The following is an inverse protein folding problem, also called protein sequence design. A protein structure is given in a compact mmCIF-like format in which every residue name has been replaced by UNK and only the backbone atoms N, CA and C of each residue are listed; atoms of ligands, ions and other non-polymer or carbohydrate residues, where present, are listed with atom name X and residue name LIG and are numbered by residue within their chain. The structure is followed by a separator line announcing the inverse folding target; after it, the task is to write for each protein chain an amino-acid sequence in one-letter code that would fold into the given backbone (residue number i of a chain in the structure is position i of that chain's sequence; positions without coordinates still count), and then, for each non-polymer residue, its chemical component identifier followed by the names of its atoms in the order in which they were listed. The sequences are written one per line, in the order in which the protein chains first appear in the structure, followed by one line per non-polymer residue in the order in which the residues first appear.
data_IF_977263667418
#
_entry.id   IF_977263667418
#
_cell.length_a   1.000
_cell.length_b   1.000
_cell.length_c   1.000
_cell.angle_alpha   90.00
_cell.angle_beta   90.00
_cell.angle_gamma   90.00
#
_symmetry.space_group_name_H-M   'P 1'
#
loop_
_entity.id
_entity.type
_entity.pdbx_description
1 polymer ?
#
# COMPACT_ATOMS: atom_id res chain seq x y z
N UNK A 1 -22.55 -18.58 -15.94
CA UNK A 1 -22.75 -18.08 -15.03
C UNK A 1 -22.07 -16.92 -14.01
N UNK A 2 -23.03 -16.15 -13.20
CA UNK A 2 -22.57 -15.13 -13.07
C UNK A 2 -21.71 -14.52 -11.90
N UNK A 3 -20.98 -13.85 -12.03
CA UNK A 3 -19.98 -13.98 -10.62
C UNK A 3 -20.22 -12.75 -10.05
N UNK A 4 -21.18 -11.71 -10.78
CA UNK A 4 -21.76 -11.11 -9.20
C UNK A 4 -22.37 -11.70 -8.55
N UNK A 5 -23.47 -12.98 -9.14
CA UNK A 5 -24.55 -13.20 -8.40
C UNK A 5 -23.69 -14.51 -7.38
N UNK A 6 -22.39 -14.73 -7.71
CA UNK A 6 -21.15 -15.60 -6.98
C UNK A 6 -21.01 -14.38 -5.94
N UNK A 7 -20.78 -13.56 -5.82
CA UNK A 7 -20.48 -12.96 -5.07
C UNK A 7 -21.44 -12.62 -3.51
N UNK A 8 -22.84 -11.75 -4.36
CA UNK A 8 -23.65 -11.38 -4.12
C UNK A 8 -24.29 -12.92 -2.77
N UNK A 9 -24.39 -14.28 -3.30
CA UNK A 9 -24.61 -15.15 -2.59
C UNK A 9 -23.93 -15.17 -1.33
N UNK A 10 -22.34 -14.98 -1.62
CA UNK A 10 -21.65 -15.44 -0.61
C UNK A 10 -21.50 -14.19 0.47
N UNK A 11 -21.82 -13.20 0.44
CA UNK A 11 -22.68 -12.04 1.38
C UNK A 11 -23.19 -12.51 2.01
N UNK A 12 -24.92 -13.22 1.28
CA UNK A 12 -26.04 -13.44 2.75
C UNK A 12 -25.57 -14.46 2.99
N UNK A 13 -24.49 -15.47 2.63
CA UNK A 13 -24.18 -16.73 3.28
C UNK A 13 -23.37 -16.18 4.08
N UNK A 14 -22.48 -15.38 4.67
CA UNK A 14 -20.93 -15.59 4.81
C UNK A 14 -19.89 -15.99 4.81
N UNK A 15 -20.09 -17.08 3.56
CA UNK A 15 -19.51 -18.20 2.82
C UNK A 15 -17.84 -17.32 1.84
N UNK A 16 -17.01 -17.93 1.71
CA UNK A 16 -15.90 -17.46 1.28
C UNK A 16 -16.77 -17.85 -0.32
N UNK A 17 -16.31 -16.46 -0.83
CA UNK A 17 -16.63 -16.31 -2.23
C UNK A 17 -16.19 -17.55 -3.15
N UNK A 18 -15.06 -18.15 -3.22
CA UNK A 18 -14.26 -19.32 -4.07
C UNK A 18 -15.00 -20.36 -4.28
N UNK A 19 -15.86 -20.85 -2.74
CA UNK A 19 -16.33 -22.23 -2.43
C UNK A 19 -17.27 -22.91 -3.08
N UNK A 20 -18.37 -21.89 -3.84
CA UNK A 20 -19.98 -21.69 -3.61
C UNK A 20 -20.11 -22.39 -5.23
N UNK A 21 -19.71 -22.28 -6.05
CA UNK A 21 -20.21 -22.42 -7.67
C UNK A 21 -20.91 -24.12 -7.69
N UNK A 22 -20.82 -25.33 -6.76
CA UNK A 22 -21.35 -26.79 -7.06
C UNK A 22 -22.33 -26.55 -5.94
N UNK A 23 -22.53 -25.75 -5.25
CA UNK A 23 -23.48 -26.09 -4.37
C UNK A 23 -25.10 -25.88 -4.83
N UNK A 24 -25.79 -26.50 -4.60
CA UNK A 24 -26.71 -26.88 -4.36
C UNK A 24 -27.94 -25.53 -4.15
N UNK A 25 -27.42 -24.86 -2.81
CA UNK A 25 -28.16 -23.31 -2.87
C UNK A 25 -27.64 -22.46 -3.36
N UNK A 26 -26.39 -22.23 -4.16
CA UNK A 26 -25.91 -21.25 -5.16
C UNK A 26 -26.73 -21.16 -6.30
N UNK A 27 -26.85 -22.48 -6.88
CA UNK A 27 -27.87 -22.53 -8.04
C UNK A 27 -29.18 -22.34 -8.04
N UNK A 28 -30.14 -21.99 -7.30
CA UNK A 28 -31.26 -21.77 -6.58
C UNK A 28 -30.87 -20.13 -6.97
N UNK A 29 -30.18 -19.97 -6.00
CA UNK A 29 -29.84 -18.35 -5.65
C UNK A 29 -29.91 -17.70 -6.98
N UNK A 30 -28.52 -18.16 -7.83
CA UNK A 30 -28.51 -17.63 -9.17
C UNK A 30 -29.58 -17.57 -10.31
N UNK A 31 -30.71 -18.27 -9.88
CA UNK A 31 -32.00 -18.57 -10.75
C UNK A 31 -32.35 -17.06 -10.61
N UNK A 32 -32.64 -16.85 -9.60
CA UNK A 32 -33.65 -15.54 -9.25
C UNK A 32 -32.79 -14.66 -8.94
N UNK A 33 -31.69 -14.39 -9.01
CA UNK A 33 -30.88 -12.81 -8.94
C UNK A 33 -31.16 -12.17 -9.74
N UNK A 34 -31.18 -11.08 -10.04
CA UNK A 34 -31.79 -10.15 -10.52
C UNK A 34 -30.84 -9.69 -10.90
N UNK A 35 -29.46 -9.62 -11.56
CA UNK A 35 -28.07 -8.62 -12.00
C UNK A 35 -28.52 -8.01 -12.06
N UNK A 36 -29.21 -7.26 -13.20
CA UNK A 36 -29.47 -5.84 -13.73
C UNK A 36 -30.25 -4.70 -12.79
N UNK A 37 -30.99 -5.59 -11.87
CA UNK A 37 -31.31 -3.94 -10.53
C UNK A 37 -30.28 -4.43 -9.63
N UNK A 38 -29.32 -5.31 -9.11
CA UNK A 38 -28.31 -5.14 -8.34
C UNK A 38 -27.44 -4.39 -8.74
N UNK A 39 -27.03 -4.10 -10.07
CA UNK A 39 -26.00 -3.52 -10.65
C UNK A 39 -26.40 -2.04 -11.04
N UNK A 40 -27.44 -1.81 -10.79
CA UNK A 40 -28.38 -0.70 -10.79
C UNK A 40 -28.18 0.16 -9.13
N UNK A 41 -28.44 -0.71 -8.10
CA UNK A 41 -27.99 -0.45 -6.63
C UNK A 41 -27.17 -0.07 -6.42
N UNK A 42 -25.74 -1.10 -7.09
CA UNK A 42 -24.77 -0.35 -6.97
C UNK A 42 -24.05 0.61 -7.56
N UNK A 43 -24.52 1.21 -8.74
CA UNK A 43 -23.91 2.25 -9.32
C UNK A 43 -24.85 3.66 -8.69
N UNK A 44 -25.80 3.69 -7.63
CA UNK A 44 -26.45 5.01 -7.23
C UNK A 44 -26.00 4.90 -5.91
N UNK A 45 -25.28 4.00 -5.66
CA UNK A 45 -24.06 4.14 -4.01
C UNK A 45 -23.03 4.05 -4.55
N UNK A 46 -22.67 4.73 -6.12
CA UNK A 46 -21.40 5.03 -6.43
C UNK A 46 -20.31 3.50 -6.43
N UNK A 47 -20.74 2.25 -6.44
CA UNK A 47 -20.08 1.31 -6.37
C UNK A 47 -20.24 0.53 -8.01
N UNK A 48 -18.75 0.35 -8.14
CA UNK A 48 -18.93 -0.64 -9.83
C UNK A 48 -19.01 -1.77 -9.50
N UNK A 49 -18.87 -2.79 -10.52
CA UNK A 49 -18.48 -4.02 -10.51
C UNK A 49 -17.81 -4.21 -11.40
N UNK A 50 -16.30 -5.03 -11.21
CA UNK A 50 -15.43 -5.01 -12.16
C UNK A 50 -15.26 -6.90 -11.88
N UNK A 51 -15.85 -7.62 -13.05
CA UNK A 51 -16.02 -8.97 -13.23
C UNK A 51 -14.29 -9.72 -13.50
N UNK A 52 -14.28 -10.55 -12.91
CA UNK A 52 -12.90 -11.45 -13.65
C UNK A 52 -12.95 -11.55 -14.74
N UNK A 53 -13.81 -12.03 -15.87
CA UNK A 53 -14.17 -12.06 -16.88
C UNK A 53 -13.81 -10.44 -17.88
N UNK A 54 -14.16 -9.12 -17.13
CA UNK A 54 -14.07 -7.99 -17.80
C UNK A 54 -12.57 -7.48 -18.21
N UNK A 55 -12.28 -6.70 -19.49
CA UNK A 55 -11.26 -6.58 -20.05
C UNK A 55 -10.50 -5.65 -18.92
N UNK A 56 -11.02 -4.79 -18.06
CA UNK A 56 -10.49 -3.78 -16.88
C UNK A 56 -10.30 -4.77 -15.59
N UNK A 57 -10.41 -6.10 -15.82
CA UNK A 57 -10.12 -7.00 -14.44
C UNK A 57 -8.47 -6.60 -14.47
N UNK A 58 -7.82 -6.88 -13.56
CA UNK A 58 -6.00 -7.06 -13.90
C UNK A 58 -5.68 -8.36 -14.33
N UNK A 59 -4.83 -8.24 -14.96
CA UNK A 59 -3.87 -9.74 -15.70
C UNK A 59 -3.32 -10.26 -14.60
N UNK A 60 -2.78 -9.47 -13.63
CA UNK A 60 -1.39 -10.59 -12.47
C UNK A 60 -2.86 -10.91 -11.42
N UNK A 61 -4.24 -9.65 -11.20
CA UNK A 61 -5.12 -10.77 -10.12
C UNK A 61 -5.66 -11.81 -11.13
N UNK A 62 -5.71 -11.94 -12.00
CA UNK A 62 -6.59 -13.03 -12.83
C UNK A 62 -5.67 -14.36 -13.01
N UNK A 63 -4.42 -14.10 -12.62
CA UNK A 63 -3.26 -15.16 -13.10
C UNK A 63 -2.91 -15.98 -11.80
N UNK A 64 -3.62 -14.93 -10.29
CA UNK A 64 -3.33 -15.76 -8.97
C UNK A 64 -3.88 -17.47 -8.76
N UNK A 65 -3.60 -18.38 -8.05
CA UNK A 65 -4.47 -19.38 -7.68
C UNK A 65 -5.50 -19.52 -7.01
N UNK A 66 -5.97 -18.42 -6.65
CA UNK A 66 -7.24 -18.33 -6.28
C UNK A 66 -7.71 -16.60 -6.33
N UNK A 67 -8.19 -16.40 -7.94
CA UNK A 67 -8.99 -15.39 -8.51
C UNK A 67 -9.76 -14.98 -7.25
N UNK A 68 -10.52 -13.64 -7.04
CA UNK A 68 -11.85 -12.92 -6.41
C UNK A 68 -12.85 -13.35 -8.20
N UNK A 69 -14.02 -13.48 -8.00
CA UNK A 69 -14.70 -13.45 -8.58
C UNK A 69 -14.83 -12.00 -9.55
N UNK A 70 -14.52 -11.14 -8.65
CA UNK A 70 -14.55 -9.86 -9.63
C UNK A 70 -14.36 -9.01 -7.96
N UNK A 71 -14.33 -7.49 -8.03
CA UNK A 71 -14.09 -6.53 -7.30
C UNK A 71 -15.39 -5.63 -7.33
N UNK A 72 -15.70 -5.22 -6.28
CA UNK A 72 -16.55 -3.98 -6.00
C UNK A 72 -15.30 -2.56 -5.80
N UNK A 73 -15.32 -1.86 -6.56
CA UNK A 73 -14.40 -0.53 -6.97
C UNK A 73 -15.54 0.54 -6.03
N UNK A 74 -14.95 1.40 -5.83
CA UNK A 74 -15.13 2.62 -5.33
C UNK A 74 -14.23 3.76 -5.21
N UNK A 75 -14.35 5.51 -6.52
CA UNK A 75 -13.28 5.84 -6.71
C UNK A 75 -13.40 6.70 -7.61
N UNK A 76 -12.54 7.48 -7.90
CA UNK A 76 -13.05 8.99 -9.33
C UNK A 76 -11.96 8.14 -10.28
N UNK A 77 -10.89 7.48 -9.79
CA UNK A 77 -10.28 6.67 -10.97
C UNK A 77 -10.96 5.88 -11.70
N UNK A 78 -10.47 5.20 -13.05
CA UNK A 78 -11.01 3.87 -13.92
C UNK A 78 -10.37 2.45 -13.48
N UNK A 79 -11.63 1.86 -13.25
CA UNK A 79 -10.50 0.55 -12.95
C UNK A 79 -9.68 0.18 -13.89
N UNK A 80 -9.09 0.63 -15.21
CA UNK A 80 -8.35 0.64 -15.50
C UNK A 80 -7.05 0.96 -14.58
N UNK A 81 -7.13 1.41 -14.00
CA UNK A 81 -5.65 1.39 -12.74
C UNK A 81 -5.65 0.32 -12.14
N UNK A 82 -6.49 -0.45 -12.26
CA UNK A 82 -5.57 -2.15 -11.91
C UNK A 82 -4.96 -2.80 -12.59
N UNK A 83 -4.97 -2.22 -13.58
CA UNK A 83 -3.83 -2.53 -15.38
C UNK A 83 -2.70 -2.01 -15.00
N UNK A 84 -2.65 -1.22 -14.39
CA UNK A 84 -0.95 0.09 -14.30
C UNK A 84 0.16 -1.24 -14.03
N UNK A 85 1.01 -0.98 -13.72
CA UNK A 85 2.54 -1.10 -12.72
C UNK A 85 1.85 -0.59 -11.08
N UNK A 86 1.80 -2.35 -10.71
CA UNK A 86 1.38 -1.93 -9.42
C UNK A 86 2.28 -2.77 -8.49
N UNK A 87 2.25 -2.15 -6.98
CA UNK A 87 3.54 -2.57 -6.10
C UNK A 87 2.62 -2.17 -4.70
N UNK A 88 2.94 -3.65 -3.96
CA UNK A 88 2.06 -3.85 -2.74
C UNK A 88 3.44 -3.12 -1.54
N UNK A 89 2.63 -2.48 -0.42
CA UNK A 89 4.06 -1.65 0.41
C UNK A 89 2.66 -2.22 2.02
N UNK A 90 3.55 -3.31 2.27
CA UNK A 90 2.58 -3.92 3.94
C UNK A 90 3.58 -3.91 4.64
N UNK A 91 3.17 -3.96 6.05
CA UNK A 91 3.61 -4.12 7.04
C UNK A 91 3.26 -4.27 8.30
N UNK A 92 3.90 -3.66 9.76
CA UNK A 92 3.68 -3.70 11.31
C UNK A 92 2.73 -2.62 10.92
N UNK A 93 1.03 -3.22 11.90
CA UNK A 93 -0.10 -1.68 11.97
C UNK A 93 0.09 -1.08 13.46
N UNK A 94 1.49 -1.64 14.36
CA UNK A 94 1.74 -0.69 15.24
C UNK A 94 3.29 -0.24 14.78
N UNK A 95 3.64 0.20 13.85
CA UNK A 95 4.95 0.19 13.43
C UNK A 95 6.00 1.59 14.07
N UNK A 96 7.20 1.46 14.14
CA UNK A 96 8.04 1.93 14.88
C UNK A 96 7.92 3.76 14.06
N UNK A 97 8.62 4.78 14.35
CA UNK A 97 8.18 6.09 13.70
C UNK A 97 9.36 5.77 12.33
N UNK A 98 10.44 4.62 12.27
CA UNK A 98 11.36 4.57 11.33
C UNK A 98 10.68 3.79 10.37
N UNK A 99 9.71 2.80 10.78
CA UNK A 99 9.00 2.45 9.81
C UNK A 99 7.65 3.31 8.97
N UNK A 100 7.09 3.91 9.45
CA UNK A 100 6.32 4.73 9.27
C UNK A 100 6.86 6.01 8.11
N UNK A 101 8.00 6.68 8.59
CA UNK A 101 8.92 7.23 7.71
C UNK A 101 9.44 6.54 6.30
N UNK A 102 9.81 5.52 6.48
CA UNK A 102 10.01 4.78 5.45
C UNK A 102 8.75 4.01 4.97
N UNK A 103 7.73 3.59 5.34
CA UNK A 103 6.14 4.04 4.24
C UNK A 103 6.39 5.11 3.28
N UNK A 104 5.98 5.89 4.40
CA UNK A 104 5.42 7.03 3.47
C UNK A 104 6.62 7.56 2.70
N UNK A 105 8.24 7.26 3.10
CA UNK A 105 8.76 7.86 1.52
C UNK A 105 8.67 6.45 0.52
N UNK A 106 9.05 5.37 0.53
CA UNK A 106 8.19 4.69 -0.13
C UNK A 106 7.48 4.62 -1.26
N UNK A 107 5.94 5.04 -0.46
CA UNK A 107 4.90 5.55 -1.13
C UNK A 107 4.49 6.34 -1.65
N UNK A 108 5.67 7.67 -1.49
CA UNK A 108 6.22 8.91 -2.13
C UNK A 108 6.48 8.76 -3.39
N UNK A 109 7.84 8.00 -3.24
CA UNK A 109 8.79 7.71 -4.17
C UNK A 109 8.31 6.84 -5.32
N UNK A 110 7.50 5.73 -5.20
CA UNK A 110 6.91 4.75 -6.01
C UNK A 110 5.84 5.46 -7.01
N UNK A 111 5.03 5.92 -5.78
CA UNK A 111 4.36 6.98 -6.70
C UNK A 111 4.16 8.19 -7.57
N UNK A 112 5.97 9.00 -6.91
CA UNK A 112 6.01 9.59 -7.86
C UNK A 112 6.30 9.20 -9.13
N UNK A 113 7.12 8.08 -9.43
CA UNK A 113 8.00 6.92 -10.32
C UNK A 113 6.46 6.73 -11.25
N UNK A 114 5.13 6.81 -10.68
CA UNK A 114 3.93 6.61 -11.30
C UNK A 114 3.75 4.92 -11.21
N UNK A 115 4.16 4.52 -10.22
CA UNK A 115 3.70 2.87 -10.19
C UNK A 115 2.05 3.60 -9.15
N UNK A 116 1.56 2.53 -9.15
CA UNK A 116 0.05 2.51 -8.12
C UNK A 116 0.70 1.85 -6.74
N UNK A 117 0.77 2.20 -5.59
CA UNK A 117 0.91 2.07 -4.62
C UNK A 117 -0.31 1.23 -3.92
N UNK A 118 -0.48 -0.16 -3.74
CA UNK A 118 -1.31 -0.97 -3.37
C UNK A 118 -1.21 -1.38 -2.02
N UNK A 119 -2.12 -1.33 -1.15
CA UNK A 119 -1.93 -1.53 0.24
C UNK A 119 -3.34 -2.08 0.76
N UNK A 120 -3.70 -2.38 2.32
CA UNK A 120 -4.80 -3.03 2.89
C UNK A 120 -5.40 -1.87 3.86
N UNK A 121 -4.78 -0.74 3.69
CA UNK A 121 -5.15 0.28 4.62
C UNK A 121 -5.65 0.50 6.28
N UNK A 122 -4.53 -0.55 6.31
CA UNK A 122 -4.37 -1.27 8.20
C UNK A 122 -3.84 0.31 8.80
N UNK A 123 -4.08 0.00 10.25
CA UNK A 123 -3.15 0.87 10.74
C UNK A 123 -1.46 1.20 10.08
N UNK A 124 -0.31 1.73 10.98
CA UNK A 124 1.01 1.98 10.26
C UNK A 124 1.25 2.14 9.29
N UNK A 125 1.99 0.70 8.49
CA UNK A 125 2.61 0.82 7.15
C UNK A 125 2.02 1.04 6.35
N UNK A 126 0.69 0.72 6.37
CA UNK A 126 0.04 0.54 5.19
C UNK A 126 -1.02 1.88 5.24
N UNK A 127 -1.40 2.75 6.02
CA UNK A 127 -1.65 4.32 6.03
C UNK A 127 -0.98 4.98 5.70
N UNK A 128 0.36 5.00 6.21
CA UNK A 128 1.62 5.97 6.33
C UNK A 128 2.27 5.96 4.29
N UNK A 129 1.98 4.42 4.12
CA UNK A 129 1.84 4.20 2.50
C UNK A 129 1.39 4.68 1.39
N UNK A 130 -0.01 4.79 1.58
CA UNK A 130 -1.02 5.64 1.47
C UNK A 130 -0.91 6.96 1.18
N UNK A 131 -0.74 7.45 2.32
CA UNK A 131 -0.25 9.09 2.36
C UNK A 131 0.95 9.79 1.73
N UNK A 132 1.64 9.32 1.43
CA UNK A 132 3.12 8.91 0.70
C UNK A 132 2.81 8.91 -1.00
N UNK A 133 1.86 7.75 -1.31
CA UNK A 133 0.97 8.38 -2.77
C UNK A 133 0.51 9.34 -2.82
N UNK A 134 -0.57 9.59 -2.13
CA UNK A 134 -1.06 11.20 -2.28
C UNK A 134 -0.21 12.24 -2.24
N UNK A 135 0.85 12.28 -1.28
CA UNK A 135 1.38 13.31 -1.43
C UNK A 135 1.97 13.68 -2.72
N UNK A 136 2.66 12.45 -3.28
CA UNK A 136 3.31 12.68 -4.85
C UNK A 136 1.94 13.04 -5.77
N UNK A 137 0.95 12.96 -5.24
CA UNK A 137 0.02 13.73 -6.07
C UNK A 137 -0.60 11.87 -6.93
N UNK A 138 0.12 11.26 -7.15
CA UNK A 138 0.33 9.55 -7.70
C UNK A 138 -1.11 8.99 -7.35
N UNK A 139 -1.34 8.00 -7.82
CA UNK A 139 -2.54 6.90 -7.48
C UNK A 139 -2.23 5.55 -6.55
N UNK A 140 -2.98 5.53 -6.07
CA UNK A 140 -3.26 4.71 -4.66
C UNK A 140 -4.66 3.46 -4.90
N UNK A 141 -4.33 2.52 -4.33
CA UNK A 141 -5.56 1.35 -4.37
C UNK A 141 -5.55 0.56 -2.78
N UNK A 142 -6.56 0.67 -2.52
CA UNK A 142 -6.78 0.44 -0.92
C UNK A 142 -7.83 -0.76 -1.38
N UNK A 143 -7.13 -2.28 -0.72
CA UNK A 143 -7.84 -3.55 -0.62
C UNK A 143 -8.57 -3.53 0.36
N UNK A 144 -9.67 -3.56 0.44
CA UNK A 144 -10.32 -3.57 1.78
C UNK A 144 -11.14 -5.26 2.12
N UNK A 145 -11.28 -5.58 3.71
CA UNK A 145 -11.66 -7.00 4.09
C UNK A 145 -12.66 -7.02 4.98
N UNK A 146 -13.72 -5.84 4.38
CA UNK A 146 -15.19 -5.82 4.74
C UNK A 146 -16.01 -5.48 3.38
N UNK A 147 -17.01 -5.55 3.56
CA UNK A 147 -17.89 -4.73 2.43
C UNK A 147 -17.10 -3.25 1.91
N UNK A 148 -17.45 -3.07 0.94
CA UNK A 148 -17.03 -1.76 -0.14
C UNK A 148 -17.51 -0.35 0.61
N UNK A 149 -18.74 -0.55 1.20
CA UNK A 149 -19.41 0.23 1.45
C UNK A 149 -18.58 0.99 3.37
N UNK A 150 -18.01 0.35 3.47
CA UNK A 150 -17.39 0.27 5.02
C UNK A 150 -16.05 0.66 4.70
N UNK A 151 -15.74 1.85 5.58
CA UNK A 151 -14.47 2.49 5.71
C UNK A 151 -13.85 1.54 7.00
N UNK A 152 -13.13 0.95 7.17
CA UNK A 152 -12.11 -0.12 8.17
C UNK A 152 -11.14 -0.10 8.16
N UNK A 153 -9.97 0.55 9.03
CA UNK A 153 -10.52 0.99 10.09
C UNK A 153 -11.23 2.18 10.22
N UNK A 154 -12.15 2.67 10.94
CA UNK A 154 -12.69 4.03 10.91
C UNK A 154 -11.83 5.07 11.35
N UNK A 155 -10.87 4.48 12.22
CA UNK A 155 -10.07 5.92 12.26
C UNK A 155 -8.74 6.47 10.76
N UNK A 156 -9.48 5.47 9.71
CA UNK A 156 -8.74 5.85 8.48
C UNK A 156 -9.76 6.13 7.34
N UNK A 157 -10.90 6.78 7.67
CA UNK A 157 -12.29 6.88 6.98
C UNK A 157 -12.32 8.27 6.52
N UNK A 158 -11.02 9.24 6.60
CA UNK A 158 -10.93 10.16 5.67
C UNK A 158 -9.74 10.11 4.78
N UNK A 159 -8.60 9.04 5.58
CA UNK A 159 -7.74 8.77 4.17
C UNK A 159 -8.41 7.75 3.10
N UNK A 160 -9.59 7.31 3.56
CA UNK A 160 -9.93 6.44 2.33
C UNK A 160 -10.89 7.11 1.33
N UNK A 161 -11.35 8.73 1.90
CA UNK A 161 -12.07 9.27 1.24
C UNK A 161 -10.61 10.16 0.09
N UNK A 162 -9.69 10.55 0.76
CA UNK A 162 -8.54 10.89 -0.21
C UNK A 162 -8.20 9.79 -1.32
N UNK A 163 -8.24 8.63 -0.85
CA UNK A 163 -7.64 7.62 -1.20
C UNK A 163 -9.02 7.67 -2.69
N UNK A 164 -9.79 7.68 -2.77
CA UNK A 164 -10.91 7.63 -3.63
C UNK A 164 -10.95 8.72 -4.52
N UNK A 165 -10.38 10.21 -3.94
CA UNK A 165 -10.67 11.19 -5.46
C UNK A 165 -9.38 11.11 -6.44
N UNK A 166 -8.78 10.34 -6.25
CA UNK A 166 -7.33 9.98 -6.72
C UNK A 166 -6.79 8.38 -7.51
N UNK A 167 -7.25 7.77 -6.89
CA UNK A 167 -7.30 6.34 -6.77
C UNK A 167 -8.85 5.28 -6.41
N UNK A 168 -8.23 4.56 -6.26
CA UNK A 168 -9.75 3.00 -5.89
C UNK A 168 -9.46 2.73 -4.26
N UNK A 169 -11.05 2.80 -4.11
CA UNK A 169 -11.00 1.61 -2.61
C UNK A 169 -11.35 0.24 -3.44
N UNK A 170 -11.06 -0.51 -3.03
CA UNK A 170 -11.97 -2.60 -3.75
C UNK A 170 -12.01 -3.51 -2.92
N UNK A 171 -12.79 -3.93 -2.97
CA UNK A 171 -13.10 -5.38 -2.46
C UNK A 171 -13.89 -6.43 -2.80
N UNK A 172 -13.69 -7.75 -2.26
CA UNK A 172 -14.23 -8.93 -3.24
C UNK A 172 -15.88 -8.81 -2.43
N UNK A 173 -15.64 -8.77 -1.47
CA UNK A 173 -16.95 -8.77 -0.27
C UNK A 173 -17.98 -7.10 -0.59
N UNK A 174 -18.93 -7.79 -0.89
CA UNK A 174 -20.57 -6.78 -1.38
C UNK A 174 -20.62 -6.27 -0.45
N UNK A 175 -21.23 -4.85 -0.90
CA UNK A 175 -21.89 -3.60 0.62
C UNK A 175 -22.56 -4.64 1.43
N UNK A 176 -22.68 -3.97 2.78
CA UNK A 176 -23.38 -4.73 3.97
C UNK A 176 -22.27 -5.70 4.42
N UNK A 177 -21.03 -6.25 3.69
CA UNK A 177 -20.61 -7.18 4.29
C UNK A 177 -19.64 -6.81 5.75
N UNK A 178 -20.07 -7.52 6.87
CA UNK A 178 -19.30 -6.69 8.29
C UNK A 178 -17.75 -7.26 8.50
N UNK A 179 -16.67 -6.43 8.69
CA UNK A 179 -15.44 -6.95 8.98
C UNK A 179 -15.30 -8.15 10.14
N UNK A 180 -14.41 -8.91 9.38
CA UNK A 180 -14.01 -10.19 10.42
C UNK A 180 -12.91 -10.65 11.00
N UNK A 181 -12.14 -11.00 11.61
CA UNK A 181 -10.81 -11.41 11.57
C UNK A 181 -10.34 -12.27 10.80
N UNK A 182 -10.80 -13.42 10.59
CA UNK A 182 -10.70 -14.20 8.98
C UNK A 182 -10.36 -13.66 7.57
N UNK A 183 -11.42 -12.02 7.82
CA UNK A 183 -11.54 -11.78 5.99
C UNK A 183 -10.21 -10.99 5.83
N UNK A 184 -9.30 -10.31 6.77
CA UNK A 184 -7.77 -9.82 6.39
C UNK A 184 -6.61 -10.49 5.75
N UNK A 185 -6.34 -11.56 6.62
CA UNK A 185 -5.82 -12.72 5.94
C UNK A 185 -6.05 -13.02 4.42
N UNK A 186 -7.25 -13.28 4.57
CA UNK A 186 -8.39 -13.66 3.24
C UNK A 186 -7.91 -12.77 1.78
N UNK A 187 -8.15 -11.95 2.61
CA UNK A 187 -7.97 -10.07 1.43
C UNK A 187 -6.26 -9.96 0.90
N UNK A 188 -5.41 -9.99 1.70
CA UNK A 188 -3.91 -10.33 1.42
C UNK A 188 -3.76 -10.67 0.00
N UNK A 189 -4.38 -12.20 -0.17
CA UNK A 189 -4.22 -12.51 -1.53
C UNK A 189 -4.30 -11.47 -2.80
N UNK A 190 -5.20 -10.37 -2.68
CA UNK A 190 -5.98 -9.72 -3.65
C UNK A 190 -4.44 -8.76 -3.46
N UNK A 191 -3.89 -8.21 -2.45
CA UNK A 191 -3.02 -7.16 -2.10
C UNK A 191 -1.78 -7.80 -3.37
N UNK A 192 -1.36 -9.14 -2.61
CA UNK A 192 -0.24 -9.51 -3.24
C UNK A 192 -0.44 -10.06 -5.28
N UNK A 193 -1.67 -10.42 -5.41
CA UNK A 193 -2.02 -10.77 -6.25
C UNK A 193 -2.32 -10.09 -7.24
N UNK A 194 -2.67 -8.33 -7.03
CA UNK A 194 -2.87 -6.91 -7.73
C UNK A 194 -1.44 -6.66 -7.90
N UNK A 195 -0.43 -6.53 -7.21
CA UNK A 195 1.16 -6.51 -7.64
C UNK A 195 2.12 -7.62 -8.17
N UNK A 196 3.02 -6.56 -9.03
CA UNK A 196 3.93 -7.53 -9.51
C UNK A 196 5.18 -7.71 -8.18
N UNK A 197 5.24 -6.87 -7.25
CA UNK A 197 6.07 -6.88 -6.32
C UNK A 197 5.57 -6.39 -5.06
N UNK A 198 5.69 -6.99 -4.04
CA UNK A 198 5.65 -6.83 -2.28
C UNK A 198 6.48 -6.57 -1.68
N UNK A 199 6.64 -5.33 -0.81
CA UNK A 199 7.49 -4.33 0.15
C UNK A 199 7.26 -5.09 1.73
N UNK A 200 7.85 -5.15 2.38
CA UNK A 200 7.62 -5.80 3.15
C UNK A 200 8.36 -4.38 4.45
N UNK A 201 7.57 -3.79 4.74
CA UNK A 201 8.82 -2.43 6.09
C UNK A 201 9.15 -2.73 7.46
N UNK A 202 8.01 -3.09 8.00
CA UNK A 202 8.37 -4.17 9.30
C UNK A 202 7.75 -4.84 9.54
N UNK A 203 7.84 -5.71 10.31
CA UNK A 203 7.00 -6.94 10.70
C UNK A 203 7.16 -8.00 11.86
N UNK A 204 6.47 -8.64 12.99
CA UNK A 204 6.86 -8.86 14.17
C UNK A 204 6.93 -10.65 13.30
N UNK A 205 6.86 -11.61 14.03
CA UNK A 205 6.96 -13.17 13.70
C UNK A 205 5.73 -13.10 13.95
N UNK A 206 5.15 -14.18 12.81
CA UNK A 206 3.39 -14.07 12.33
C UNK A 206 3.00 -13.20 12.05
N UNK A 207 3.55 -11.91 11.51
CA UNK A 207 2.71 -10.94 11.40
C UNK A 207 1.63 -11.26 10.43
N UNK A 208 0.30 -10.28 9.68
CA UNK A 208 -0.31 -10.20 8.96
C UNK A 208 0.21 -10.32 7.77
N UNK A 209 1.81 -8.87 7.62
CA UNK A 209 2.24 -8.91 6.50
C UNK A 209 2.71 -10.05 5.79
N UNK A 210 3.42 -11.19 6.71
CA UNK A 210 3.95 -11.52 6.26
C UNK A 210 3.39 -12.63 5.75
N UNK A 211 2.19 -13.24 5.67
CA UNK A 211 0.76 -13.56 5.02
C UNK A 211 0.66 -13.28 3.62
N UNK A 212 0.95 -11.80 3.33
CA UNK A 212 1.06 -11.42 2.01
C UNK A 212 2.18 -11.15 1.38
N UNK A 213 3.47 -11.64 1.92
CA UNK A 213 4.38 -11.81 1.58
C UNK A 213 4.46 -13.54 1.13
N UNK A 214 4.11 -14.13 1.57
CA UNK A 214 3.61 -15.72 1.82
C UNK A 214 3.10 -16.03 0.35
N UNK A 215 1.91 -15.15 0.14
CA UNK A 215 1.15 -15.08 -1.31
C UNK A 215 1.75 -14.30 -2.47
N UNK A 216 2.66 -13.14 -2.22
CA UNK A 216 3.35 -12.95 -3.14
C UNK A 216 4.44 -13.73 -3.75
N UNK A 217 5.00 -15.01 -2.94
CA UNK A 217 6.22 -16.20 -2.99
C UNK A 217 5.62 -16.93 -3.98
N UNK A 218 4.21 -17.72 -3.15
CA UNK A 218 3.85 -18.55 -4.15
C UNK A 218 3.03 -18.26 -5.62
N UNK A 219 2.81 -17.04 -5.52
CA UNK A 219 2.76 -16.54 -7.23
C UNK A 219 3.88 -15.98 -7.79
N UNK A 220 5.10 -16.00 -7.54
CA UNK A 220 5.95 -15.74 -8.28
C UNK A 220 6.40 -14.63 -8.45
N UNK A 221 6.02 -14.08 -7.19
CA UNK A 221 6.51 -12.76 -7.49
C UNK A 221 7.49 -12.10 -6.64
N UNK A 222 7.91 -10.99 -6.91
CA UNK A 222 8.79 -10.06 -6.10
C UNK A 222 8.79 -9.98 -5.03
N UNK A 223 9.62 -10.22 -3.76
CA UNK A 223 9.35 -9.87 -2.27
C UNK A 223 10.49 -8.87 -2.04
N UNK A 224 10.79 -8.07 -1.37
CA UNK A 224 11.30 -7.19 -0.82
C UNK A 224 10.80 -7.16 0.94
N UNK A 225 12.24 -7.03 1.55
CA UNK A 225 12.10 -6.62 2.66
C UNK A 225 12.75 -5.62 3.14
N UNK A 226 12.60 -4.84 4.24
CA UNK A 226 13.75 -3.58 4.38
C UNK A 226 14.48 -3.91 5.90
N UNK A 227 15.46 -3.85 5.75
CA UNK A 227 16.71 -4.11 6.74
C UNK A 227 16.09 -3.45 8.21
N UNK A 228 16.40 -4.08 8.96
CA UNK A 228 16.00 -3.61 10.43
C UNK A 228 17.11 -4.03 11.57
N UNK A 229 16.95 -3.62 12.84
CA UNK A 229 17.59 -3.68 13.94
C UNK A 229 17.84 -5.10 14.43
N UNK A 230 18.78 -6.08 14.26
CA UNK A 230 18.53 -6.99 15.12
C UNK A 230 17.56 -7.52 16.50
N UNK A 231 17.95 -6.12 17.45
CA UNK A 231 17.39 -6.34 18.27
C UNK A 231 15.77 -5.96 18.89
N UNK A 232 15.40 -5.20 17.17
CA UNK A 232 14.14 -5.07 17.21
C UNK A 232 12.94 -6.10 16.83
N UNK A 233 12.14 -6.35 17.97
CA UNK A 233 10.91 -7.36 17.43
C UNK A 233 10.32 -7.03 16.18
N UNK A 234 10.28 -6.11 15.80
CA UNK A 234 9.36 -4.92 14.70
C UNK A 234 10.41 -5.46 13.12
N UNK A 235 11.48 -6.09 13.58
CA UNK A 235 12.04 -6.17 12.37
C UNK A 235 12.73 -7.94 12.20
N UNK A 236 12.28 -8.36 13.03
CA UNK A 236 12.30 -9.96 13.13
C UNK A 236 11.69 -10.95 11.99
N UNK A 237 10.60 -10.22 11.47
CA UNK A 237 9.72 -11.03 10.21
C UNK A 237 10.79 -10.80 8.97
N UNK A 238 11.28 -9.16 8.62
CA UNK A 238 11.80 -8.72 7.61
C UNK A 238 13.25 -9.14 7.76
N UNK A 239 13.90 -9.29 8.44
CA UNK A 239 15.33 -10.36 8.79
C UNK A 239 14.79 -11.19 8.79
N UNK A 240 14.41 -12.15 8.33
CA UNK A 240 13.61 -13.61 8.25
C UNK A 240 13.80 -13.82 6.98
N UNK A 241 12.90 -13.01 6.31
CA UNK A 241 12.45 -12.74 4.93
C UNK A 241 14.06 -12.46 4.18
N UNK A 242 14.88 -11.64 4.72
CA UNK A 242 16.14 -11.77 3.96
C UNK A 242 17.07 -12.96 3.92
N UNK A 243 16.80 -13.03 4.79
CA UNK A 243 17.43 -14.92 5.21
C UNK A 243 17.17 -16.16 3.78
N UNK A 244 15.22 -16.04 3.96
CA UNK A 244 14.95 -16.85 2.99
C UNK A 244 14.76 -16.31 1.54
N UNK A 245 15.77 -15.28 1.78
CA UNK A 245 16.23 -14.92 -0.10
C UNK A 245 15.16 -14.02 -0.69
N UNK A 246 14.44 -13.20 0.50
CA UNK A 246 13.84 -11.91 0.05
C UNK A 246 14.94 -11.07 -0.82
N UNK A 247 14.48 -10.18 -1.43
CA UNK A 247 15.62 -8.47 -1.85
C UNK A 247 15.29 -7.84 -0.88
N UNK A 248 16.57 -7.18 -0.44
CA UNK A 248 16.93 -6.56 0.47
C UNK A 248 16.21 -5.30 0.12
N UNK A 249 15.62 -4.37 0.70
CA UNK A 249 15.28 -2.72 0.34
C UNK A 249 15.87 -1.82 1.28
N UNK A 250 16.66 -1.18 0.36
CA UNK A 250 17.67 -0.18 0.85
C UNK A 250 17.66 1.77 0.15
N UNK A 251 16.51 1.67 -0.97
CA UNK A 251 16.32 2.61 -1.39
C UNK A 251 14.93 1.99 -2.47
N UNK A 252 14.46 2.92 -2.97
CA UNK A 252 12.79 2.90 -4.00
C UNK A 252 13.46 2.28 -5.26
N UNK A 253 15.10 2.73 -5.82
CA UNK A 253 15.47 2.35 -7.27
C UNK A 253 15.81 0.71 -6.91
N UNK A 254 15.70 0.09 -5.73
CA UNK A 254 15.96 -1.25 -5.54
C UNK A 254 14.32 -1.94 -6.30
N UNK A 255 13.32 -1.26 -5.96
CA UNK A 255 12.23 -1.72 -6.24
C UNK A 255 11.86 -1.04 -7.51
N UNK A 256 12.09 0.08 -8.39
CA UNK A 256 11.82 0.48 -9.91
C UNK A 256 12.66 -0.29 -10.38
N UNK A 257 13.86 -0.59 -10.67
CA UNK A 257 14.57 -1.26 -11.38
C UNK A 257 14.07 -2.78 -11.83
N UNK A 258 13.27 -3.53 -11.18
CA UNK A 258 12.19 -4.26 -11.60
C UNK A 258 11.21 -3.86 -12.26
N UNK A 259 10.58 -2.53 -12.63
CA UNK A 259 10.18 -2.16 -13.18
C UNK A 259 10.53 -1.59 -14.59
N UNK A 260 11.64 -1.82 -14.64
CA UNK A 260 12.53 -0.93 -15.85
C UNK A 260 12.85 0.58 -15.46
N UNK A 261 12.36 1.16 -14.75
CA UNK A 261 12.01 2.44 -14.39
C UNK A 261 13.17 3.06 -13.58
N UNK A 262 14.05 2.78 -13.71
CA UNK A 262 15.48 3.46 -13.34
C UNK A 262 16.04 4.18 -14.32
N UNK A 263 16.66 5.28 -13.44
CA UNK A 263 16.90 6.21 -14.68
C UNK A 263 16.20 7.42 -14.93
N UNK A 264 15.15 7.58 -13.91
CA UNK A 264 14.46 9.30 -13.86
C UNK A 264 15.47 9.50 -12.95
N UNK A 265 16.35 10.50 -12.77
CA UNK A 265 17.11 11.23 -11.91
C UNK A 265 15.83 12.23 -11.62
N UNK A 266 16.04 12.10 -10.69
CA UNK A 266 14.82 13.29 -9.64
C UNK A 266 15.76 14.58 -10.19
N UNK A 267 15.04 15.44 -10.83
CA UNK A 267 15.85 16.60 -11.27
C UNK A 267 16.58 17.35 -9.72
N UNK A 268 17.92 17.50 -9.66
CA UNK A 268 17.99 18.06 -8.47
C UNK A 268 17.48 19.29 -7.80
N UNK A 269 16.96 18.93 -6.61
CA UNK A 269 16.42 20.10 -5.94
C UNK A 269 17.51 20.77 -5.68
N UNK A 270 17.66 22.08 -6.28
CA UNK A 270 18.35 23.28 -6.22
C UNK A 270 17.96 23.91 -4.64
N UNK A 271 18.84 23.19 -3.86
CA UNK A 271 18.79 23.71 -2.53
C UNK A 271 20.25 24.71 -2.63
N UNK A 272 19.77 25.75 -1.61
CA UNK A 272 20.78 26.56 -1.83
C UNK A 272 21.80 26.18 -0.82
N UNK A 273 23.36 26.53 -1.19
CA UNK A 273 24.63 26.01 -0.15
C UNK A 273 24.30 26.14 0.75
N UNK A 274 23.70 26.44 1.87
CA UNK A 274 23.74 26.11 3.61
C UNK A 274 23.01 25.16 3.45
N UNK A 275 21.73 24.78 2.82
CA UNK A 275 21.00 23.61 2.84
C UNK A 275 21.84 22.43 2.42
N UNK A 276 22.88 22.00 1.48
CA UNK A 276 23.66 21.74 0.62
C UNK A 276 24.41 21.01 1.82
N UNK A 277 25.25 22.42 2.59
CA UNK A 277 26.16 21.83 3.50
C UNK A 277 25.48 20.90 4.62
N UNK A 278 24.36 21.36 5.35
CA UNK A 278 23.78 20.72 6.52
C UNK A 278 22.98 19.33 5.67
N UNK A 279 22.66 19.40 4.15
CA UNK A 279 22.59 17.70 4.22
C UNK A 279 23.20 16.77 4.12
N UNK A 280 24.54 17.17 3.55
CA UNK A 280 25.41 16.79 3.43
C UNK A 280 26.48 16.40 4.90
N UNK A 281 26.23 16.97 6.11
CA UNK A 281 26.23 16.53 7.82
C UNK A 281 25.46 15.36 7.79
N UNK A 282 23.97 15.96 7.55
CA UNK A 282 22.91 14.37 8.13
C UNK A 282 22.86 13.82 7.94
N UNK A 283 23.81 13.46 6.56
CA UNK A 283 23.88 11.89 5.96
C UNK A 283 24.88 11.02 6.64
N UNK A 284 26.33 11.90 6.97
CA UNK A 284 26.61 11.10 7.89
C UNK A 284 25.70 10.54 9.29
N UNK A 285 24.90 11.25 9.72
CA UNK A 285 23.62 10.23 10.75
C UNK A 285 23.26 11.67 11.54
N UNK A 286 22.18 11.51 12.20
CA UNK A 286 21.39 12.08 12.77
C UNK A 286 22.26 13.57 13.62
N UNK A 287 21.77 14.41 13.97
CA UNK A 287 22.73 15.34 14.43
C UNK A 287 21.58 16.65 15.53
N UNK A 288 21.96 17.20 16.36
CA UNK A 288 20.82 18.42 16.85
C UNK A 288 21.43 19.30 16.65
N UNK A 289 20.74 20.98 16.28
CA UNK A 289 20.70 21.84 15.88
C UNK A 289 22.37 22.40 15.83
N UNK A 290 22.63 22.33 17.50
CA UNK A 290 24.02 22.82 18.05
C UNK A 290 25.13 21.92 17.50
N UNK A 291 25.29 20.48 16.79
CA UNK A 291 26.19 19.88 16.65
C UNK A 291 26.27 20.32 14.72
N UNK A 292 24.96 20.76 14.41
CA UNK A 292 25.10 20.86 12.84
C UNK A 292 25.96 22.56 12.79
N UNK A 293 25.81 22.94 13.79
CA UNK A 293 26.09 24.78 13.57
C UNK A 293 27.64 24.71 13.96
N UNK A 294 27.99 23.67 14.50
CA UNK A 294 29.43 23.46 15.04
C UNK A 294 30.31 23.18 13.79
N UNK A 295 29.70 22.10 12.87
CA UNK A 295 30.14 21.06 12.18
C UNK A 295 29.77 22.03 10.70
N UNK A 296 29.39 22.60 10.67
CA UNK A 296 28.79 23.80 9.35
C UNK A 296 29.20 25.09 9.72
N UNK A 297 29.70 25.38 10.55
CA UNK A 297 30.40 26.80 10.72
C UNK A 297 29.35 27.96 10.16
N UNK A 298 28.01 27.50 10.54
CA UNK A 298 26.83 28.29 10.08
C UNK A 298 26.58 29.17 11.38
N UNK A 299 25.88 30.19 10.90
CA UNK A 299 25.11 31.23 12.38
C UNK A 299 23.94 30.55 12.58
N UNK A 300 23.28 30.75 13.70
CA UNK A 300 22.19 30.16 14.21
C UNK A 300 20.95 30.79 13.06
N UNK A 301 20.55 32.12 12.09
CA UNK A 301 19.79 32.32 11.33
C UNK A 301 19.83 31.60 10.02
N UNK A 302 21.11 31.52 9.94
CA UNK A 302 21.79 30.33 8.86
C UNK A 302 21.27 29.13 8.60
N UNK A 303 21.61 28.44 9.88
CA UNK A 303 21.12 27.44 9.81
C UNK A 303 19.51 26.91 10.31
N UNK A 304 18.72 27.90 10.63
CA UNK A 304 17.36 27.54 10.86
C UNK A 304 16.66 27.52 9.71
N UNK A 305 17.62 28.53 8.81
CA UNK A 305 17.42 28.86 7.32
C UNK A 305 17.18 27.96 6.48
N UNK A 306 18.20 27.12 6.27
CA UNK A 306 18.89 25.79 6.16
C UNK A 306 17.92 24.00 6.31
N UNK A 307 17.99 24.58 7.70
CA UNK A 307 16.90 23.09 8.13
C UNK A 307 15.52 23.57 7.67
N UNK A 308 14.95 24.42 7.81
CA UNK A 308 13.41 24.89 7.11
C UNK A 308 13.41 24.43 5.59
N UNK A 309 14.18 25.15 5.03
CA UNK A 309 14.40 24.87 3.70
C UNK A 309 14.42 23.20 3.70
N UNK A 310 15.48 22.77 4.12
CA UNK A 310 15.43 20.78 3.97
C UNK A 310 13.99 20.39 4.60
N UNK A 311 13.26 20.76 5.52
CA UNK A 311 12.31 20.25 5.85
C UNK A 311 11.02 20.40 4.98
N UNK A 312 10.70 21.74 4.29
CA UNK A 312 9.96 22.21 3.54
C UNK A 312 10.32 20.92 1.75
N UNK A 313 11.49 20.82 1.55
CA UNK A 313 12.09 20.11 0.56
C UNK A 313 11.77 18.66 0.66
N UNK A 314 11.59 18.17 1.93
CA UNK A 314 11.31 17.08 2.33
C UNK A 314 12.76 16.12 2.51
N UNK A 315 13.83 16.97 2.63
CA UNK A 315 14.96 16.42 3.02
C UNK A 315 15.46 15.99 4.02
N UNK A 316 15.13 16.79 5.15
CA UNK A 316 15.49 16.66 6.35
C UNK A 316 14.12 16.66 7.45
N UNK A 317 14.11 15.58 8.57
CA UNK A 317 12.88 15.89 9.64
C UNK A 317 13.35 15.98 10.58
N UNK A 318 12.68 16.99 11.48
CA UNK A 318 13.49 17.13 13.17
C UNK A 318 12.48 16.10 14.13
N UNK A 319 13.24 15.13 15.05
CA UNK A 319 12.68 14.30 15.52
C UNK A 319 13.40 14.32 16.93
N UNK A 320 12.57 14.48 18.50
CA UNK A 320 13.71 13.79 19.81
C UNK A 320 14.62 14.85 20.04
N UNK A 321 14.66 16.49 18.91
CA UNK A 321 15.48 17.42 19.24
C UNK A 321 16.87 17.21 18.33
N UNK A 322 17.00 16.11 17.67
CA UNK A 322 17.46 16.09 15.85
C UNK A 322 16.78 15.70 15.40
N UNK A 323 17.82 16.29 14.19
CA UNK A 323 17.48 16.67 12.57
C UNK A 323 17.61 14.94 12.43
N UNK A 324 17.16 14.59 11.08
CA UNK A 324 17.80 13.25 10.34
C UNK A 324 18.20 13.60 9.34
N UNK A 325 18.76 12.91 8.11
CA UNK A 325 17.91 13.18 6.23
C UNK A 325 17.06 12.21 5.85
N UNK A 326 15.99 12.58 4.84
CA UNK A 326 15.48 11.64 4.81
C UNK A 326 15.81 10.79 3.54
#
# INVERSE_FOLDING_TARGET
MSELALAAFAAETGSHVVRAPRDRAFRVFARGFDEAGYLARLRESGVRWVARSASDFSPLLHAIHDPPAGLFVRGEAGPDLLRRATVAVVGARSCSPYGAQVARMLGRELAGAGLVVVSGLARGVDGEAHRGALEAGGATVAVFGCGIDRDYPAAHRELATRIRSSGLTVSEYAPGVEPAPWRFPARNRIIAGLSAATIVVEARDRSGALITADFALDEGREVFAVPGEITSALSSGTNDLLKLGASPLTASGDVLDVFGLTGAESEPLELGSSAEMVLARLRDGPASADELARATGLDAGMLASALTELELAGCAVAGGGVYRAN
#
